data_IF_246963233219
#
_entry.id   IF_246963233219
#
_cell.length_a   1.000
_cell.length_b   1.000
_cell.length_c   1.000
_cell.angle_alpha   90.00
_cell.angle_beta   90.00
_cell.angle_gamma   90.00
#
_symmetry.space_group_name_H-M   'P 1'
#
loop_
_entity.id
_entity.type
_entity.pdbx_description
1 polymer ?
#
# COMPACT_ATOMS: atom_id res chain seq x y z
N UNK A 1 -4.08 20.53 -25.10
CA UNK A 1 -4.09 18.63 -25.44
C UNK A 1 -2.20 18.19 -25.38
N UNK A 2 -2.49 17.77 -24.34
CA UNK A 2 -1.11 17.56 -23.79
C UNK A 2 -0.50 16.64 -24.99
N UNK A 3 0.62 16.33 -25.46
CA UNK A 3 0.96 15.42 -26.12
C UNK A 3 1.94 14.66 -25.57
N UNK A 4 1.59 13.21 -24.66
CA UNK A 4 2.43 12.59 -23.98
C UNK A 4 3.37 11.76 -24.63
N UNK A 5 4.57 12.04 -24.52
CA UNK A 5 5.19 11.14 -25.64
C UNK A 5 5.07 9.75 -25.47
N UNK A 6 5.57 9.27 -27.35
CA UNK A 6 4.73 8.09 -27.57
C UNK A 6 5.88 6.69 -26.79
N UNK A 7 6.52 6.95 -25.98
CA UNK A 7 7.73 5.95 -24.88
C UNK A 7 6.69 5.77 -23.75
N UNK A 8 6.21 6.26 -22.71
CA UNK A 8 5.25 6.54 -22.00
C UNK A 8 3.84 5.44 -22.38
N UNK A 9 3.77 5.16 -23.66
CA UNK A 9 2.43 4.37 -24.21
C UNK A 9 2.49 3.38 -24.89
N UNK A 10 4.11 3.45 -25.13
CA UNK A 10 4.92 1.99 -25.10
C UNK A 10 5.04 0.86 -23.87
N UNK A 11 5.38 1.71 -22.81
CA UNK A 11 6.00 0.82 -21.87
C UNK A 11 4.47 0.24 -20.77
N UNK A 12 3.46 1.30 -21.23
CA UNK A 12 1.90 0.37 -20.36
C UNK A 12 1.56 -0.10 -21.33
N UNK A 13 1.98 -1.19 -22.49
CA UNK A 13 1.59 -1.91 -22.88
C UNK A 13 2.47 -3.36 -23.39
N UNK A 14 3.00 -2.77 -22.64
CA UNK A 14 4.56 -3.38 -22.55
C UNK A 14 4.63 -5.09 -20.70
N UNK A 15 3.57 -5.01 -20.19
CA UNK A 15 3.43 -5.79 -18.86
C UNK A 15 2.39 -6.00 -18.79
N UNK A 16 2.11 -7.64 -18.84
CA UNK A 16 0.69 -8.04 -18.79
C UNK A 16 0.15 -7.63 -17.40
N UNK A 17 -1.36 -7.46 -17.08
CA UNK A 17 -1.83 -6.71 -16.03
C UNK A 17 -1.33 -8.06 -14.73
N UNK A 18 -1.15 -9.16 -14.91
CA UNK A 18 -0.52 -9.83 -13.95
C UNK A 18 0.88 -9.65 -13.22
N UNK A 19 1.70 -8.88 -14.11
CA UNK A 19 3.13 -8.41 -14.29
C UNK A 19 3.11 -7.73 -13.37
N UNK A 20 2.19 -6.44 -13.21
CA UNK A 20 1.97 -5.65 -12.88
C UNK A 20 1.39 -5.69 -10.93
N UNK A 21 0.71 -6.74 -11.27
CA UNK A 21 0.52 -7.19 -9.80
C UNK A 21 1.36 -7.26 -8.99
N UNK A 22 2.19 -7.95 -9.33
CA UNK A 22 2.96 -9.30 -8.97
C UNK A 22 4.64 -7.93 -8.33
N UNK A 23 4.85 -7.15 -9.08
CA UNK A 23 5.22 -5.88 -9.02
C UNK A 23 5.46 -5.67 -7.98
N UNK A 24 3.73 -5.15 -7.95
CA UNK A 24 3.40 -4.08 -6.91
C UNK A 24 3.60 -4.65 -5.30
N UNK A 25 3.47 -6.05 -5.41
CA UNK A 25 3.73 -7.07 -4.30
C UNK A 25 4.72 -6.80 -3.59
N UNK A 26 5.73 -7.10 -4.74
CA UNK A 26 7.54 -7.15 -4.34
C UNK A 26 7.70 -6.10 -4.37
N UNK A 27 7.26 -4.65 -5.18
CA UNK A 27 8.26 -3.20 -4.50
C UNK A 27 7.62 -3.07 -2.88
N UNK A 28 6.30 -3.35 -2.48
CA UNK A 28 5.92 -3.26 -1.55
C UNK A 28 7.07 -4.07 -0.36
N UNK A 29 6.94 -5.46 -0.62
CA UNK A 29 7.96 -5.96 0.71
C UNK A 29 9.21 -5.72 0.26
N UNK A 30 9.95 -5.26 -0.95
CA UNK A 30 10.76 -4.40 -0.99
C UNK A 30 11.40 -3.66 -0.13
N UNK A 31 10.39 -2.76 0.76
CA UNK A 31 10.12 -1.75 1.75
C UNK A 31 10.65 -2.27 3.02
N UNK A 32 10.48 -3.38 3.07
CA UNK A 32 10.65 -3.97 3.89
C UNK A 32 12.34 -4.97 4.15
N UNK A 33 12.96 -4.59 5.71
CA UNK A 33 13.64 -5.59 6.28
C UNK A 33 13.91 -6.99 5.01
N UNK A 34 14.86 -7.22 4.90
CA UNK A 34 16.41 -6.92 4.45
C UNK A 34 16.35 -5.61 3.56
N UNK A 35 16.01 -5.38 2.74
CA UNK A 35 16.00 -4.75 1.25
C UNK A 35 15.99 -3.02 2.10
N UNK A 36 15.11 -2.83 2.81
CA UNK A 36 15.20 -1.35 3.35
C UNK A 36 14.49 -0.79 2.51
N UNK A 37 14.05 -0.69 0.98
CA UNK A 37 14.06 0.34 0.09
C UNK A 37 12.59 0.88 0.37
N UNK A 38 12.83 1.94 1.44
CA UNK A 38 11.25 2.65 2.23
C UNK A 38 10.97 3.33 1.11
N UNK A 39 11.13 4.15 0.04
CA UNK A 39 10.41 4.98 -0.82
C UNK A 39 9.85 4.16 -1.70
N UNK A 40 9.94 2.68 -1.62
CA UNK A 40 9.30 1.78 -2.97
C UNK A 40 7.67 1.79 -2.08
N UNK A 41 7.35 1.83 -0.63
CA UNK A 41 6.18 2.01 -0.48
C UNK A 41 5.39 3.08 -0.50
N UNK A 42 5.80 4.56 -0.77
CA UNK A 42 4.83 4.95 -1.41
C UNK A 42 4.31 5.10 -2.60
N UNK A 43 5.28 4.21 -3.83
CA UNK A 43 4.97 3.92 -5.16
C UNK A 43 4.68 2.38 -5.49
N UNK A 44 4.60 1.06 -4.53
CA UNK A 44 4.33 0.27 -5.37
C UNK A 44 3.24 -0.46 -5.36
N UNK A 45 1.79 0.48 -4.98
CA UNK A 45 0.45 0.12 -5.43
C UNK A 45 0.06 0.64 -6.57
N UNK A 46 1.08 2.00 -7.21
CA UNK A 46 0.19 2.37 -8.82
C UNK A 46 0.28 1.52 -9.91
N UNK A 47 1.49 0.68 -10.06
CA UNK A 47 1.44 -0.49 -11.33
C UNK A 47 0.12 -1.73 -10.97
N UNK A 48 -0.01 -1.38 -9.68
CA UNK A 48 -1.80 -2.71 -9.57
C UNK A 48 -2.53 -1.72 -10.27
N UNK A 49 -2.72 -0.83 -9.26
CA UNK A 49 -4.35 0.06 -9.39
C UNK A 49 -3.86 0.93 -10.85
N UNK A 50 -3.02 1.00 -11.33
CA UNK A 50 -2.65 1.16 -12.98
C UNK A 50 -3.57 0.44 -14.19
N UNK A 51 -3.07 -0.81 -13.32
CA UNK A 51 -3.75 -2.10 -14.78
C UNK A 51 -5.05 -2.28 -13.88
N UNK A 52 -5.23 -2.41 -12.87
CA UNK A 52 -6.52 -2.71 -12.68
C UNK A 52 -7.57 -1.82 -12.89
N UNK A 53 -7.21 -0.39 -13.85
CA UNK A 53 -8.04 0.60 -13.97
C UNK A 53 -7.36 1.16 -15.58
N UNK A 54 -6.91 0.40 -16.53
CA UNK A 54 -6.37 -0.17 -17.41
C UNK A 54 -7.76 -0.60 -18.42
N UNK A 55 -8.57 0.30 -18.88
CA UNK A 55 -9.52 -0.75 -19.31
C UNK A 55 -11.26 -0.26 -18.87
N UNK A 56 -11.81 -0.90 -19.19
CA UNK A 56 -13.47 -0.95 -18.56
C UNK A 56 -12.74 -2.23 -17.84
N UNK A 57 -12.93 -1.75 -16.53
CA UNK A 57 -12.37 -2.22 -15.33
C UNK A 57 -13.90 -3.87 -15.26
N UNK A 58 -13.54 -4.85 -14.64
CA UNK A 58 -14.51 -5.85 -14.50
C UNK A 58 -13.73 -6.11 -13.76
N UNK A 59 -15.08 -6.41 -12.39
CA UNK A 59 -15.18 -6.81 -11.12
C UNK A 59 -13.77 -8.03 -10.64
N UNK A 60 -14.24 -9.19 -11.70
CA UNK A 60 -13.34 -10.14 -11.44
C UNK A 60 -11.47 -9.78 -11.43
N UNK A 61 -11.67 -8.91 -12.62
CA UNK A 61 -9.97 -8.42 -13.07
C UNK A 61 -9.43 -8.36 -11.55
N UNK A 62 -10.10 -7.10 -10.90
CA UNK A 62 -9.76 -6.37 -10.04
C UNK A 62 -9.32 -7.09 -8.86
N UNK A 63 -10.73 -7.84 -8.67
CA UNK A 63 -10.16 -9.23 -7.95
C UNK A 63 -9.20 -10.01 -7.82
N UNK A 64 -8.78 -10.50 -9.09
CA UNK A 64 -7.74 -11.29 -9.25
C UNK A 64 -6.57 -10.41 -9.44
N UNK A 65 -6.15 -9.28 -9.58
CA UNK A 65 -4.81 -8.75 -8.86
C UNK A 65 -4.93 -7.92 -8.19
N UNK A 66 -5.74 -8.42 -7.07
CA UNK A 66 -6.08 -7.96 -5.91
C UNK A 66 -5.19 -9.03 -5.30
N UNK A 67 -5.90 -9.95 -5.39
CA UNK A 67 -5.19 -11.27 -5.31
C UNK A 67 -3.70 -11.84 -5.22
N UNK A 68 -3.37 -11.48 -6.58
CA UNK A 68 -1.80 -11.95 -7.02
C UNK A 68 -1.23 -10.58 -6.40
N UNK A 69 -1.02 -9.51 -5.75
CA UNK A 69 -0.68 -8.44 -5.60
C UNK A 69 -0.73 -8.96 -3.56
N UNK A 70 -1.57 -9.05 -2.79
CA UNK A 70 -1.48 -8.99 -1.74
C UNK A 70 -0.62 -11.00 -1.53
N UNK A 71 -1.07 -11.60 -2.58
CA UNK A 71 -0.49 -13.09 -2.31
C UNK A 71 1.04 -13.24 -2.18
N UNK A 72 1.77 -12.58 -3.46
CA UNK A 72 2.90 -12.24 -3.44
C UNK A 72 3.54 -11.26 -2.18
N UNK A 73 3.13 -10.10 -1.84
CA UNK A 73 3.48 -9.35 -0.78
C UNK A 73 3.77 -10.85 -0.01
N UNK A 74 2.77 -11.34 0.49
CA UNK A 74 2.39 -12.03 1.87
C UNK A 74 3.44 -13.30 2.13
N UNK A 75 3.45 -13.91 1.13
CA UNK A 75 4.26 -14.86 0.37
C UNK A 75 5.96 -14.47 0.84
N UNK A 76 5.97 -13.49 0.31
CA UNK A 76 7.56 -12.60 0.11
C UNK A 76 7.81 -12.42 1.73
N UNK A 77 7.02 -11.31 2.20
CA UNK A 77 6.96 -10.99 4.04
C UNK A 77 7.33 -12.36 4.54
N UNK A 78 6.59 -13.87 4.47
CA UNK A 78 6.50 -14.76 4.89
C UNK A 78 7.94 -15.18 5.02
N UNK A 79 8.27 -15.55 3.78
CA UNK A 79 10.00 -16.31 3.48
C UNK A 79 11.04 -15.71 3.95
N UNK A 80 10.91 -13.93 3.93
CA UNK A 80 12.09 -13.22 4.81
C UNK A 80 11.93 -13.18 6.50
N UNK A 81 11.07 -14.39 6.77
CA UNK A 81 10.80 -14.50 8.06
C UNK A 81 11.88 -15.43 8.73
N UNK A 82 12.28 -15.86 9.76
CA UNK A 82 13.48 -16.74 9.78
C UNK A 82 12.85 -18.19 10.06
N UNK A 83 12.93 -19.33 9.64
CA UNK A 83 12.36 -20.54 9.61
C UNK A 83 12.33 -20.71 11.25
N UNK A 84 11.32 -21.59 11.97
CA UNK A 84 11.47 -21.80 12.93
C UNK A 84 12.56 -22.94 12.76
N UNK A 85 13.36 -23.38 13.87
CA UNK A 85 14.31 -24.60 14.16
C UNK A 85 13.92 -26.09 13.50
N UNK A 86 12.50 -26.51 13.76
CA UNK A 86 11.81 -27.37 13.52
C UNK A 86 11.70 -27.72 11.92
N UNK A 87 11.78 -27.06 11.13
CA UNK A 87 11.01 -26.34 9.28
C UNK A 87 12.45 -26.34 9.19
N UNK A 88 12.34 -27.15 7.91
CA UNK A 88 13.77 -26.52 6.73
C UNK A 88 13.09 -25.98 6.24
N UNK A 89 14.69 -25.29 5.56
CA UNK A 89 14.33 -23.69 4.23
C UNK A 89 13.44 -23.99 3.47
N UNK A 90 13.47 -25.36 2.56
CA UNK A 90 12.40 -25.60 1.63
C UNK A 90 10.80 -25.80 2.19
N UNK A 91 10.87 -26.37 3.43
CA UNK A 91 9.58 -26.67 3.92
C UNK A 91 9.03 -25.26 4.44
N UNK A 92 9.67 -24.15 5.04
CA UNK A 92 9.45 -22.58 4.65
C UNK A 92 9.13 -22.35 3.62
N UNK A 93 9.89 -22.44 2.83
CA UNK A 93 9.33 -21.42 1.33
C UNK A 93 8.14 -22.50 0.69
N UNK A 94 7.62 -23.46 1.25
CA UNK A 94 6.69 -24.34 0.54
C UNK A 94 5.81 -23.60 1.88
N UNK A 95 5.86 -23.54 2.92
CA UNK A 95 4.87 -22.80 3.50
C UNK A 95 4.63 -21.34 3.51
N UNK A 96 5.47 -20.90 3.39
CA UNK A 96 5.25 -19.32 2.56
C UNK A 96 4.64 -19.05 1.02
N UNK A 97 4.96 -20.27 0.69
CA UNK A 97 4.04 -19.64 -1.13
C UNK A 97 2.60 -20.31 -0.89
N UNK A 98 2.20 -21.51 0.02
CA UNK A 98 0.92 -21.57 0.72
C UNK A 98 0.05 -20.29 1.93
N UNK A 99 0.83 -19.96 2.41
CA UNK A 99 0.26 -18.66 3.06
C UNK A 99 0.32 -17.38 1.69
N UNK A 100 1.15 -16.95 0.52
CA UNK A 100 1.17 -16.49 -0.11
C UNK A 100 -0.67 -16.60 -0.86
N UNK A 101 -0.66 -17.89 -1.07
CA UNK A 101 -1.74 -18.08 -2.08
C UNK A 101 -3.13 -17.84 -1.07
N UNK A 102 -3.14 -18.81 0.31
CA UNK A 102 -4.18 -18.32 1.15
C UNK A 102 -4.68 -16.95 1.33
N UNK A 103 -3.62 -16.44 1.65
CA UNK A 103 -3.97 -14.49 1.53
C UNK A 103 -4.35 -13.99 0.19
N UNK A 104 -3.64 -14.64 -0.73
CA UNK A 104 -4.45 -13.97 -2.12
C UNK A 104 -5.29 -14.09 -2.94
N UNK A 105 -5.70 -15.73 -2.16
CA UNK A 105 -7.02 -16.23 -2.73
C UNK A 105 -8.23 -15.36 -1.70
N UNK A 106 -7.99 -14.96 -0.34
CA UNK A 106 -8.94 -14.52 0.47
C UNK A 106 -8.85 -13.34 -0.11
N UNK A 107 -8.00 -12.12 -0.44
CA UNK A 107 -7.85 -10.67 -0.96
C UNK A 107 -8.95 -10.63 -2.36
N UNK A 108 -8.50 -12.12 -3.19
CA UNK A 108 -9.56 -11.86 -4.34
C UNK A 108 -11.15 -12.24 -3.85
N UNK A 109 -11.54 -13.11 -3.25
CA UNK A 109 -12.86 -12.97 -2.95
C UNK A 109 -13.60 -11.93 -1.84
N UNK A 110 -13.00 -10.96 -1.14
CA UNK A 110 -12.96 -9.92 -0.85
C UNK A 110 -13.00 -8.58 -1.13
N UNK A 111 -12.28 -9.09 -2.83
CA UNK A 111 -11.70 -8.00 -3.49
C UNK A 111 -11.33 -6.40 -2.73
N UNK A 112 -10.10 -6.91 -2.36
CA UNK A 112 -9.41 -6.52 -1.37
C UNK A 112 -7.65 -6.19 -1.82
N UNK A 113 -7.02 -5.19 -1.70
CA UNK A 113 -7.60 -3.75 -1.52
C UNK A 113 -8.31 -2.52 -1.99
N UNK A 114 -8.47 -3.30 -3.26
CA UNK A 114 -8.99 -2.08 -4.17
C UNK A 114 -10.95 -2.77 -4.23
N UNK A 115 -11.49 -1.73 -3.68
CA UNK A 115 -12.79 -1.68 -3.83
C UNK A 115 -13.09 -1.63 -5.13
N UNK A 116 -14.91 -3.04 -5.62
CA UNK A 116 -15.07 -3.14 -6.89
C UNK A 116 -15.80 -1.94 -7.75
N UNK A 117 -15.00 -1.80 -8.65
CA UNK A 117 -15.41 -0.84 -9.69
C UNK A 117 -16.94 -0.31 -9.33
N UNK A 118 -17.74 -1.09 -9.06
CA UNK A 118 -19.66 -0.71 -8.90
C UNK A 118 -19.24 0.09 -7.70
N UNK A 119 -18.76 -0.06 -6.49
CA UNK A 119 -18.97 0.47 -5.54
C UNK A 119 -17.85 1.75 -5.39
N UNK A 120 -16.69 1.73 -6.25
CA UNK A 120 -16.13 3.21 -6.60
C UNK A 120 -16.64 3.70 -7.96
N UNK A 121 -17.66 3.71 -8.18
CA UNK A 121 -18.77 4.14 -8.94
C UNK A 121 -19.65 5.29 -8.03
N UNK A 122 -19.99 4.83 -6.72
CA UNK A 122 -20.65 5.38 -5.91
C UNK A 122 -20.41 6.59 -4.28
N UNK A 123 -18.53 5.85 -4.25
CA UNK A 123 -18.36 6.63 -3.33
C UNK A 123 -17.81 8.00 -3.96
N UNK A 124 -17.99 8.94 -2.52
CA UNK A 124 -17.92 10.28 -2.55
C UNK A 124 -16.64 10.73 -3.75
N UNK A 125 -15.84 12.01 -3.85
CA UNK A 125 -15.05 12.23 -4.66
C UNK A 125 -13.61 11.81 -3.91
N UNK A 126 -13.37 11.65 -2.86
CA UNK A 126 -12.22 11.75 -1.90
C UNK A 126 -12.25 10.00 -1.88
N UNK A 127 -13.39 10.19 -1.07
CA UNK A 127 -13.42 8.20 -1.11
C UNK A 127 -12.50 7.40 -2.10
N UNK A 128 -12.64 7.42 -3.05
CA UNK A 128 -11.65 6.93 -4.19
C UNK A 128 -10.16 6.71 -3.47
N UNK A 129 -9.40 7.79 -3.12
CA UNK A 129 -7.91 7.89 -2.30
C UNK A 129 -8.03 7.46 -0.76
N UNK A 130 -9.23 7.51 0.21
CA UNK A 130 -9.32 7.18 1.79
C UNK A 130 -9.55 5.94 1.75
N UNK A 131 -10.84 5.70 0.98
CA UNK A 131 -11.50 4.39 1.15
C UNK A 131 -10.54 3.20 1.21
N UNK A 132 -9.92 3.10 0.32
CA UNK A 132 -9.03 1.87 0.28
C UNK A 132 -7.82 2.03 1.23
N UNK A 133 -7.16 3.13 1.95
CA UNK A 133 -6.08 3.36 2.82
C UNK A 133 -7.05 2.95 4.30
N UNK A 134 -8.37 3.52 4.21
CA UNK A 134 -8.60 2.92 5.69
C UNK A 134 -8.91 1.85 5.49
N UNK A 135 -9.06 1.10 5.23
CA UNK A 135 -9.76 -0.37 4.70
C UNK A 135 -8.47 -1.06 4.73
N UNK A 136 -7.29 -0.88 4.61
CA UNK A 136 -5.90 -1.16 4.37
C UNK A 136 -5.71 -1.20 6.21
N UNK A 137 -5.41 -0.11 6.45
CA UNK A 137 -4.84 0.26 7.23
C UNK A 137 -6.16 -0.42 8.91
N UNK A 138 -7.12 -0.76 8.58
CA UNK A 138 -8.33 -1.39 9.72
C UNK A 138 -8.04 -3.20 9.37
N UNK A 139 -7.58 -3.38 8.31
CA UNK A 139 -6.91 -4.90 8.04
C UNK A 139 -5.54 -5.00 8.85
N UNK A 140 -4.83 -3.91 8.88
CA UNK A 140 -3.35 -4.05 9.64
C UNK A 140 -3.46 -3.73 11.28
N UNK A 141 -5.69 -3.23 11.45
CA UNK A 141 -5.56 -3.12 13.10
C UNK A 141 -5.90 -4.56 13.36
N UNK A 142 -6.99 -5.03 12.35
CA UNK A 142 -7.24 -6.23 13.03
C UNK A 142 -6.53 -7.56 12.87
N UNK A 143 -5.05 -7.33 12.20
CA UNK A 143 -4.15 -7.92 12.16
C UNK A 143 -3.33 -8.14 13.89
N UNK A 144 -3.40 -7.03 14.34
CA UNK A 144 -2.62 -6.81 15.12
C UNK A 144 -3.59 -7.33 16.36
N UNK A 145 -5.06 -6.37 16.55
CA UNK A 145 -5.92 -6.73 17.72
C UNK A 145 -6.16 -8.54 17.81
N UNK A 146 -6.15 -9.52 16.69
CA UNK A 146 -6.60 -10.67 16.47
C UNK A 146 -5.41 -11.45 16.83
N UNK A 147 -5.73 -12.91 17.59
CA UNK A 147 -4.85 -13.46 17.54
C UNK A 147 -4.20 -14.13 15.93
N UNK A 148 -4.71 -13.44 15.15
CA UNK A 148 -3.63 -13.59 13.94
C UNK A 148 -2.44 -12.65 13.65
N UNK A 149 -2.35 -11.82 14.50
CA UNK A 149 -1.51 -10.78 14.63
C UNK A 149 0.26 -11.39 14.39
N UNK A 150 0.99 -11.64 13.54
CA UNK A 150 2.25 -10.86 13.20
C UNK A 150 2.54 -9.85 12.57
N UNK A 151 3.20 -9.21 13.43
CA UNK A 151 3.71 -7.65 13.15
C UNK A 151 4.26 -7.40 11.81
N UNK A 152 4.59 -8.05 11.16
CA UNK A 152 5.46 -8.10 9.97
C UNK A 152 5.26 -7.98 8.57
N UNK A 153 5.72 -7.08 8.11
CA UNK A 153 4.82 -6.43 7.18
C UNK A 153 3.84 -5.30 7.09
N UNK A 154 3.68 -4.42 8.42
CA UNK A 154 2.79 -3.48 8.42
C UNK A 154 3.08 -2.26 7.91
N UNK A 155 2.54 -1.89 6.95
CA UNK A 155 3.15 -0.40 5.94
C UNK A 155 3.96 0.51 6.98
N UNK A 156 3.57 1.11 8.28
CA UNK A 156 3.70 1.91 8.60
C UNK A 156 5.39 1.38 9.19
N UNK A 157 5.89 0.32 9.37
CA UNK A 157 7.23 -0.13 9.65
C UNK A 157 8.56 0.38 8.43
N UNK A 158 7.90 0.07 7.78
CA UNK A 158 8.94 0.38 6.64
C UNK A 158 9.26 2.08 6.46
N UNK A 159 8.50 2.90 7.31
CA UNK A 159 8.12 4.16 7.69
C UNK A 159 9.00 4.96 8.74
N UNK A 160 9.52 4.19 9.43
CA UNK A 160 10.12 4.41 11.26
C UNK A 160 11.45 5.46 10.27
N UNK A 161 12.00 5.56 9.44
CA UNK A 161 13.14 6.83 8.88
C UNK A 161 12.19 8.01 8.45
N UNK A 162 11.27 8.14 7.85
CA UNK A 162 10.77 8.77 7.41
C UNK A 162 10.27 10.07 8.48
N UNK A 163 11.14 11.09 8.57
CA UNK A 163 11.21 12.28 9.79
C UNK A 163 8.96 12.74 9.86
N UNK A 164 8.96 13.29 8.56
CA UNK A 164 7.47 13.78 8.74
C UNK A 164 6.24 12.79 9.00
N UNK A 165 7.12 11.28 8.76
CA UNK A 165 5.58 10.09 9.21
C UNK A 165 6.00 10.08 10.67
N UNK A 166 6.93 9.77 11.35
CA UNK A 166 7.48 9.55 12.37
C UNK A 166 6.86 10.68 13.34
N UNK A 167 6.63 12.25 13.57
CA UNK A 167 5.83 13.16 13.91
C UNK A 167 4.72 13.12 13.84
N UNK A 168 3.99 11.73 12.88
CA UNK A 168 2.68 11.52 13.47
C UNK A 168 2.37 10.33 14.66
N UNK A 169 3.40 9.51 15.29
CA UNK A 169 3.43 8.37 15.81
C UNK A 169 2.83 8.88 17.02
N UNK A 170 2.83 9.66 17.69
CA UNK A 170 2.86 10.31 19.21
C UNK A 170 1.13 10.51 18.80
N UNK A 171 0.94 11.15 17.87
CA UNK A 171 -0.70 11.47 17.36
C UNK A 171 -1.50 10.62 17.59
N UNK A 172 -1.15 9.23 16.61
CA UNK A 172 -2.35 8.15 16.87
C UNK A 172 -1.32 6.68 16.95
N UNK A 173 -0.53 6.34 17.23
CA UNK A 173 0.76 5.18 16.67
C UNK A 173 0.62 5.18 15.05
N UNK A 174 0.91 4.32 14.55
CA UNK A 174 1.63 3.53 13.62
C UNK A 174 0.03 3.74 12.35
N UNK A 175 -1.12 4.03 12.61
CA UNK A 175 -2.40 4.15 11.91
C UNK A 175 -2.21 5.10 10.81
N UNK A 176 -1.64 6.72 11.65
CA UNK A 176 -1.55 7.75 10.59
C UNK A 176 -0.70 7.41 8.99
N UNK A 177 0.02 6.58 9.75
CA UNK A 177 1.71 6.18 8.90
C UNK A 177 1.36 5.49 7.93
N UNK A 178 0.30 4.02 7.89
CA UNK A 178 -0.12 3.36 7.06
C UNK A 178 -1.75 4.31 6.02
N UNK A 179 -1.65 4.81 6.78
CA UNK A 179 -2.93 5.48 6.56
C UNK A 179 -2.97 6.51 4.99
N UNK A 180 -1.60 7.76 5.74
CA UNK A 180 -1.06 8.33 5.00
C UNK A 180 -0.08 7.87 3.58
N UNK A 181 0.59 6.39 3.44
CA UNK A 181 1.12 5.81 2.70
C UNK A 181 0.55 5.25 1.48
N UNK A 182 -0.44 4.42 2.18
CA UNK A 182 -1.60 3.93 1.22
C UNK A 182 -1.97 4.98 0.39
N UNK A 183 -2.96 5.93 0.73
CA UNK A 183 -3.24 7.53 0.39
C UNK A 183 -2.53 7.73 -0.93
N UNK A 184 -1.12 7.87 -0.25
CA UNK A 184 -0.23 8.38 -1.30
C UNK A 184 0.13 7.62 -2.66
N UNK A 185 -0.43 6.19 -2.52
CA UNK A 185 -0.28 5.43 -3.73
C UNK A 185 -1.34 5.66 -4.83
N UNK A 186 -2.29 5.70 -3.76
CA UNK A 186 -3.74 5.96 -4.58
C UNK A 186 -3.72 7.48 -5.26
N UNK A 187 -3.42 8.42 -4.66
CA UNK A 187 -3.13 9.59 -5.04
C UNK A 187 -2.17 9.74 -6.39
N UNK A 188 -1.35 9.35 -6.58
CA UNK A 188 -0.17 8.85 -7.47
C UNK A 188 -1.33 8.41 -8.65
N UNK A 189 -1.76 7.41 -8.99
CA UNK A 189 -2.51 6.38 -9.42
C UNK A 189 -3.49 7.48 -10.19
N UNK A 190 -4.08 7.85 -9.07
CA UNK A 190 -5.29 9.26 -9.55
C UNK A 190 -4.32 9.90 -10.95
N UNK A 191 -3.34 10.37 -10.33
CA UNK A 191 -2.32 11.80 -11.40
C UNK A 191 -2.17 11.04 -12.78
N UNK A 192 -1.44 9.66 -12.08
CA UNK A 192 -0.88 8.69 -13.72
C UNK A 192 -2.09 8.29 -14.62
N UNK A 193 -3.64 7.90 -14.00
CA UNK A 193 -4.49 7.80 -14.64
C UNK A 193 -5.33 9.20 -15.20
N UNK A 194 -5.22 10.05 -15.07
CA UNK A 194 -5.75 11.42 -14.85
C UNK A 194 -5.16 11.89 -16.61
N UNK A 195 -3.60 11.82 -16.19
CA UNK A 195 -2.22 12.45 -17.77
C UNK A 195 -2.72 11.26 -18.37
N UNK A 196 -3.06 10.05 -18.08
CA UNK A 196 -3.24 9.34 -19.40
C UNK A 196 -5.10 9.37 -20.30
N UNK A 197 -5.31 10.34 -19.65
CA UNK A 197 -6.89 10.71 -20.37
C UNK A 197 -8.24 9.51 -19.81
N UNK A 198 -7.96 8.77 -18.83
CA UNK A 198 -8.98 7.99 -18.95
C UNK A 198 -9.89 8.66 -17.79
N UNK A 199 -11.57 7.99 -17.97
CA UNK A 199 -12.30 8.34 -17.01
C UNK A 199 -12.30 9.20 -16.24
N UNK A 200 -13.13 10.99 -16.74
CA UNK A 200 -13.25 11.79 -16.25
C UNK A 200 -13.61 12.46 -14.88
N UNK A 201 -14.64 10.90 -14.43
CA UNK A 201 -15.15 10.55 -12.99
C UNK A 201 -14.08 9.85 -12.36
N UNK A 202 -13.20 9.50 -12.41
CA UNK A 202 -11.98 8.70 -11.39
C UNK A 202 -11.34 9.83 -11.32
N UNK A 203 -10.89 10.72 -12.59
CA UNK A 203 -9.82 11.77 -12.72
C UNK A 203 -10.53 13.05 -11.40
N UNK A 204 -11.78 13.28 -11.60
CA UNK A 204 -12.08 14.19 -11.10
C UNK A 204 -12.01 14.47 -9.33
N UNK A 205 -12.53 12.84 -8.91
CA UNK A 205 -12.64 12.23 -7.95
C UNK A 205 -10.96 12.12 -7.33
N UNK A 206 -10.26 11.44 -7.87
CA UNK A 206 -8.82 11.52 -7.66
C UNK A 206 -8.13 13.04 -7.23
N UNK A 207 -8.59 13.85 -8.27
CA UNK A 207 -7.86 15.57 -7.85
C UNK A 207 -8.02 16.27 -6.16
N UNK A 208 -9.60 15.75 -5.53
CA UNK A 208 -9.61 15.92 -4.40
C UNK A 208 -9.09 15.39 -3.51
N UNK A 209 -8.94 13.57 -3.37
CA UNK A 209 -8.09 12.76 -2.91
C UNK A 209 -7.13 13.61 -2.85
N UNK A 210 -6.34 13.84 -3.80
CA UNK A 210 -4.96 14.14 -4.71
C UNK A 210 -4.57 15.21 -3.54
N UNK A 211 -5.33 16.77 -3.32
CA UNK A 211 -5.33 17.72 -2.17
C UNK A 211 -5.27 18.13 -1.33
N UNK A 212 -6.64 16.67 -0.78
CA UNK A 212 -6.76 16.05 0.85
C UNK A 212 -5.19 15.44 1.04
N UNK A 213 -4.51 14.54 0.43
CA UNK A 213 -3.56 13.86 0.59
C UNK A 213 -2.40 14.88 0.91
N UNK A 214 -2.13 15.31 -0.26
CA UNK A 214 -1.02 16.96 0.26
C UNK A 214 -1.18 17.97 1.39
N UNK A 215 -2.34 18.03 1.62
CA UNK A 215 -2.71 18.84 2.69
C UNK A 215 -2.59 18.12 4.01
N UNK A 216 -2.89 16.76 3.85
CA UNK A 216 -2.40 15.99 5.06
C UNK A 216 -0.25 15.83 5.30
N UNK A 217 0.35 15.73 4.08
CA UNK A 217 1.60 15.90 4.00
C UNK A 217 1.84 17.26 4.58
N UNK A 218 1.55 18.08 4.13
CA UNK A 218 2.25 19.61 4.96
C UNK A 218 1.55 19.52 6.30
N UNK A 219 0.52 19.20 6.57
CA UNK A 219 0.55 18.61 8.71
C UNK A 219 1.33 18.33 9.06
N UNK A 220 2.07 17.18 8.71
CA UNK A 220 2.66 15.73 9.06
C UNK A 220 4.03 16.55 9.21
N UNK A 221 4.53 17.57 7.63
CA UNK A 221 5.69 18.14 7.88
C UNK A 221 5.99 19.40 8.54
N UNK A 222 4.53 19.91 8.76
CA UNK A 222 4.45 21.50 9.68
C UNK A 222 4.39 20.62 11.33
N UNK A 223 4.02 19.37 11.70
CA UNK A 223 4.08 18.90 12.74
C UNK A 223 5.60 18.23 12.87
N UNK A 224 6.06 17.59 12.03
CA UNK A 224 8.00 17.67 12.20
C UNK A 224 8.83 18.34 12.57
N UNK A 225 7.91 19.62 12.18
CA UNK A 225 9.13 20.69 12.16
C UNK A 225 9.22 21.56 13.54
N UNK A 226 7.87 20.98 14.54
CA UNK A 226 7.43 21.53 16.03
C UNK A 226 9.17 21.03 16.83
N UNK A 227 9.42 22.16 17.60
CA UNK A 227 9.97 21.40 18.60
C UNK A 227 9.83 20.15 19.26
N UNK A 228 10.78 19.03 19.32
CA UNK A 228 10.08 17.67 20.15
C UNK A 228 9.99 18.26 21.64
N UNK A 229 9.29 17.92 21.99
CA UNK A 229 8.72 18.46 23.72
C UNK A 229 10.39 17.39 24.08
N UNK A 230 10.89 18.02 25.40
CA UNK A 230 11.79 17.74 25.80
C UNK A 230 11.90 16.17 26.53
N UNK A 231 12.84 15.65 26.36
CA UNK A 231 12.37 13.86 26.64
C UNK A 231 12.66 13.94 28.26
N UNK A 232 11.35 14.24 29.02
CA UNK A 232 11.16 13.63 30.53
C UNK A 232 11.67 12.73 30.88
N UNK A 233 12.79 12.39 31.48
CA UNK A 233 13.33 11.49 31.79
C UNK A 233 14.08 10.37 31.35
N UNK A 234 15.19 10.29 31.32
CA UNK A 234 15.38 8.81 30.67
C UNK A 234 15.40 7.96 32.37
N UNK A 235 14.51 7.05 32.17
CA UNK A 235 15.01 6.52 33.81
C UNK A 235 15.64 6.02 33.02
N UNK A 236 16.83 5.87 33.89
CA UNK A 236 17.89 5.11 34.38
C UNK A 236 17.40 3.85 35.06
N UNK A 237 17.52 3.18 34.20
CA UNK A 237 16.99 1.50 34.78
C UNK A 237 18.42 1.24 35.56
N UNK A 238 18.37 1.37 36.78
CA UNK A 238 19.78 0.84 37.37
C UNK A 238 19.50 -0.29 36.88
N UNK A 239 20.58 -1.38 36.95
CA UNK A 239 21.05 -2.50 36.52
C UNK A 239 21.01 -3.14 38.13
#
# INVERSE_FOLDING_TARGET
MTVLLPAARRLARALPPVACAALSGSALWAAFPPLTWTALAFVAWVPLIVAQFAGAPSSARVRALDGVFVGVFTGLVSVSVDPPEVITGWAWAGLSVLIGLAFGVGAALLAFPTPPAAVVRRLPRWGWVWLPALTWTGVEYLRLVTTAGHPWGMVATSQIDTAPLRALLPVAGMWPVTLLVVATNYAISALVLGVRGRSAKLVRGGRIGVVSVAAAWLAALGAAALPSPPVVGTLRVVA
#
